data_IF_913794865108
#
_entry.id   IF_913794865108
#
_cell.length_a   1.000
_cell.length_b   1.000
_cell.length_c   1.000
_cell.angle_alpha   90.00
_cell.angle_beta   90.00
_cell.angle_gamma   90.00
#
_symmetry.space_group_name_H-M   'P 1'
#
loop_
_entity.id
_entity.type
_entity.pdbx_description
1 polymer ?
#
# COMPACT_ATOMS: atom_id res chain seq x y z
N UNK A 1 3.38 20.92 -4.57
CA UNK A 1 2.81 20.76 -3.08
C UNK A 1 3.76 20.46 -2.14
N UNK A 2 3.89 20.81 -0.67
CA UNK A 2 4.99 20.41 0.25
C UNK A 2 4.86 18.86 0.57
N UNK A 3 5.86 18.26 0.79
CA UNK A 3 6.15 16.95 0.76
C UNK A 3 4.96 16.60 1.95
N UNK A 4 5.08 17.28 3.36
CA UNK A 4 4.26 17.22 4.06
C UNK A 4 2.69 16.49 4.29
N UNK A 5 2.00 17.72 3.13
CA UNK A 5 0.82 17.32 3.18
C UNK A 5 0.37 16.13 1.90
N UNK A 6 1.31 15.60 1.19
CA UNK A 6 1.13 14.74 0.39
C UNK A 6 1.28 13.39 1.48
N UNK A 7 1.97 13.24 2.41
CA UNK A 7 2.19 12.47 3.35
C UNK A 7 1.20 12.38 4.36
N UNK A 8 0.63 13.50 4.99
CA UNK A 8 -0.28 13.13 5.46
C UNK A 8 -1.70 12.58 4.44
N UNK A 9 -1.84 13.20 3.69
CA UNK A 9 -3.30 12.27 2.31
C UNK A 9 -2.71 10.71 2.41
N UNK A 10 -1.65 10.54 2.48
CA UNK A 10 -1.43 8.89 2.31
C UNK A 10 -1.48 8.08 3.67
N UNK A 11 -1.35 9.14 4.91
CA UNK A 11 -1.57 8.24 6.01
C UNK A 11 -2.84 8.33 6.48
N UNK A 12 -3.86 9.58 5.98
CA UNK A 12 -5.55 9.37 5.96
C UNK A 12 -6.01 8.19 5.38
N UNK A 13 -5.41 7.79 4.36
CA UNK A 13 -5.81 6.80 3.65
C UNK A 13 -5.51 5.59 4.10
N UNK A 14 -4.01 4.97 4.34
CA UNK A 14 -4.46 3.94 5.32
C UNK A 14 -4.85 4.00 6.39
N UNK A 15 -4.78 4.65 7.82
CA UNK A 15 -6.17 4.98 8.53
C UNK A 15 -7.23 4.68 8.01
N UNK A 16 -7.61 5.19 7.41
CA UNK A 16 -9.28 4.65 6.86
C UNK A 16 -9.51 3.70 6.50
N UNK A 17 -8.71 3.02 5.30
CA UNK A 17 -8.64 1.77 4.60
C UNK A 17 -8.41 0.75 5.25
N UNK A 18 -7.64 0.72 6.12
CA UNK A 18 -6.06 -0.60 6.51
C UNK A 18 -6.33 -0.69 7.92
N UNK A 19 -6.97 0.65 9.01
CA UNK A 19 -6.42 0.36 10.08
C UNK A 19 -7.68 -0.77 10.95
N UNK A 20 -6.65 -1.56 11.47
CA UNK A 20 -6.84 -3.12 12.00
C UNK A 20 -7.12 -3.96 11.59
N UNK A 21 -6.87 -3.58 10.15
CA UNK A 21 -6.40 -4.74 9.47
C UNK A 21 -5.33 -5.98 9.71
N UNK A 22 -4.88 -7.28 9.85
CA UNK A 22 -4.03 -7.88 9.86
C UNK A 22 -3.08 -7.97 8.41
N UNK A 23 -1.50 -7.94 8.32
CA UNK A 23 -1.20 -8.48 7.24
C UNK A 23 -0.85 -9.87 7.48
N UNK A 24 -1.26 -10.86 6.11
CA UNK A 24 -1.74 -12.19 6.64
C UNK A 24 -0.56 -12.59 5.56
N UNK A 25 0.07 -12.13 4.55
CA UNK A 25 0.91 -12.46 3.42
C UNK A 25 1.41 -11.61 2.62
N UNK A 26 3.34 -11.57 2.37
CA UNK A 26 3.78 -11.37 1.45
C UNK A 26 3.36 -11.32 0.07
N UNK A 27 3.41 -10.75 -0.91
CA UNK A 27 3.67 -11.06 -2.17
C UNK A 27 4.42 -10.21 -2.84
N UNK A 28 5.15 -10.66 -4.41
CA UNK A 28 5.58 -9.87 -5.09
C UNK A 28 5.08 -10.60 -6.81
N UNK A 29 5.42 -9.57 -7.90
CA UNK A 29 5.15 -10.11 -8.69
C UNK A 29 6.31 -11.11 -8.99
N UNK A 30 6.14 -11.87 -10.32
CA UNK A 30 6.91 -13.14 -10.80
C UNK A 30 8.36 -12.42 -11.47
N UNK A 31 8.91 -11.17 -11.61
CA UNK A 31 9.69 -10.46 -11.64
C UNK A 31 10.51 -9.88 -10.90
N UNK A 32 9.62 -10.00 -9.86
CA UNK A 32 10.19 -8.94 -8.56
C UNK A 32 10.45 -7.46 -8.58
N UNK A 33 9.71 -6.84 -9.85
CA UNK A 33 9.39 -5.24 -10.02
C UNK A 33 8.88 -4.75 -9.27
N UNK A 34 7.66 -5.27 -8.65
CA UNK A 34 6.56 -4.96 -7.40
C UNK A 34 6.20 -5.92 -6.41
N UNK A 35 6.01 -5.35 -5.15
CA UNK A 35 6.08 -6.04 -4.28
C UNK A 35 4.61 -5.52 -3.38
N UNK A 36 4.16 -5.82 -2.58
CA UNK A 36 3.11 -5.88 -1.34
C UNK A 36 2.74 -6.96 -0.51
N UNK A 37 1.56 -6.68 -0.18
CA UNK A 37 0.74 -7.63 1.00
C UNK A 37 -0.60 -7.79 0.78
N UNK A 38 -1.08 -8.80 1.49
CA UNK A 38 -2.15 -9.51 1.53
C UNK A 38 -2.51 -9.12 3.18
N UNK A 39 -3.66 -8.27 3.04
CA UNK A 39 -4.36 -7.33 3.93
C UNK A 39 -6.01 -8.29 4.64
N UNK A 40 -5.74 -8.78 5.84
CA UNK A 40 -7.47 -9.23 6.01
C UNK A 40 -8.09 -8.65 7.71
N UNK A 41 -9.66 -8.67 6.99
CA UNK A 41 -9.96 -8.47 8.27
C UNK A 41 -11.58 -8.38 8.42
N UNK A 42 -12.02 -9.80 9.54
CA UNK A 42 -13.18 -10.44 9.72
C UNK A 42 -13.68 -11.03 7.97
N UNK A 43 -12.79 -11.88 7.92
CA UNK A 43 -12.50 -12.55 6.23
C UNK A 43 -12.77 -11.90 5.03
N UNK A 44 -12.62 -10.47 4.89
CA UNK A 44 -12.59 -9.29 3.74
C UNK A 44 -11.07 -9.63 3.36
N UNK A 45 -10.64 -9.66 2.29
CA UNK A 45 -9.09 -9.47 2.29
C UNK A 45 -8.63 -8.27 1.06
N UNK A 46 -7.94 -7.75 1.00
CA UNK A 46 -7.41 -6.60 0.05
C UNK A 46 -6.09 -6.62 -0.77
N UNK A 47 -5.39 -6.57 -1.38
CA UNK A 47 -4.05 -6.62 -2.05
C UNK A 47 -3.38 -5.32 -1.49
N UNK A 48 -2.33 -5.04 -0.81
CA UNK A 48 -1.74 -3.83 -0.90
C UNK A 48 -0.65 -4.00 -1.96
N UNK A 49 -0.36 -2.82 -2.45
CA UNK A 49 1.04 -2.74 -3.88
C UNK A 49 1.58 -1.88 -3.10
N UNK A 50 3.45 -1.86 -3.13
CA UNK A 50 4.14 -0.55 -2.56
C UNK A 50 4.71 -0.50 -3.70
N UNK A 51 4.47 0.77 -4.38
CA UNK A 51 4.88 0.76 -6.15
C UNK A 51 5.93 2.07 -5.94
N UNK A 52 7.39 1.67 -5.96
CA UNK A 52 8.65 2.71 -5.65
C UNK A 52 8.43 3.05 -6.78
N UNK A 53 8.80 4.89 -6.70
CA UNK A 53 9.06 5.33 -7.77
C UNK A 53 10.45 5.30 -8.38
N UNK A 54 9.89 4.30 -9.63
CA UNK A 54 11.40 4.55 -10.43
C UNK A 54 12.34 5.70 -11.00
N UNK A 55 11.84 6.69 -10.78
CA UNK A 55 12.37 7.88 -11.50
C UNK A 55 12.65 8.85 -10.18
N UNK A 56 12.34 8.58 -8.93
CA UNK A 56 13.37 8.62 -7.42
C UNK A 56 12.93 10.28 -7.88
N UNK A 57 11.25 10.76 -8.61
CA UNK A 57 10.78 11.95 -8.03
C UNK A 57 10.17 12.02 -6.92
N UNK A 58 9.64 11.20 -6.01
CA UNK A 58 9.14 11.10 -4.63
C UNK A 58 9.24 9.62 -3.62
N UNK A 59 8.44 9.01 -2.84
CA UNK A 59 8.83 8.26 -1.49
C UNK A 59 7.80 6.80 -2.42
N UNK A 60 7.45 7.35 -3.50
CA UNK A 60 6.26 5.89 -4.18
C UNK A 60 5.29 6.08 -3.32
N UNK A 61 4.39 5.41 -3.71
CA UNK A 61 2.57 5.11 -3.63
C UNK A 61 2.34 3.95 -3.23
N UNK A 62 1.00 3.46 -2.26
CA UNK A 62 0.66 2.38 -2.16
C UNK A 62 -0.77 1.88 -2.83
N UNK A 63 -0.99 1.72 -3.19
CA UNK A 63 -2.32 0.91 -4.26
C UNK A 63 -2.91 -0.30 -3.44
N UNK A 64 -4.28 -0.36 -3.16
CA UNK A 64 -4.93 -0.22 -2.38
C UNK A 64 -6.11 -1.44 -3.48
N UNK A 65 -6.44 -2.73 -3.58
CA UNK A 65 -7.07 -3.29 -4.51
C UNK A 65 -7.76 -4.07 -3.52
N UNK A 66 -9.24 -4.41 -4.03
CA UNK A 66 -9.93 -5.40 -3.52
C UNK A 66 -9.78 -6.80 -4.32
N UNK A 67 -9.36 -7.93 -3.04
CA UNK A 67 -9.13 -9.51 -3.53
C UNK A 67 -10.15 -9.66 -4.66
#
# INVERSE_FOLDING_TARGET
>A
MSDQRYIKAKLDVIDEELAGWTITRSMADKELEYFGFVVEKAGKKKLVYVDQDPEGNGPGFLSINPS
#
